data_IF_205188917130
#
_entry.id   IF_205188917130
#
_cell.length_a   1.000
_cell.length_b   1.000
_cell.length_c   1.000
_cell.angle_alpha   90.00
_cell.angle_beta   90.00
_cell.angle_gamma   90.00
#
_symmetry.space_group_name_H-M   'P 1'
#
loop_
_entity.id
_entity.type
_entity.pdbx_description
1 polymer ?
#
# COMPACT_ATOMS: atom_id res chain seq x y z
N UNK A 1 10.43 36.08 -17.08
CA UNK A 1 9.36 35.34 -16.29
C UNK A 1 10.07 34.84 -14.92
N UNK A 2 9.19 35.67 -13.87
CA UNK A 2 8.96 35.75 -12.75
C UNK A 2 9.41 34.05 -11.72
N UNK A 3 10.60 34.25 -10.61
CA UNK A 3 11.22 33.29 -9.96
C UNK A 3 9.97 32.85 -8.91
N UNK A 4 9.24 33.54 -9.10
CA UNK A 4 7.33 32.84 -7.92
C UNK A 4 6.90 31.92 -8.83
N UNK A 5 6.90 32.23 -10.16
CA UNK A 5 5.52 31.30 -10.98
C UNK A 5 6.87 29.67 -11.05
N UNK A 6 8.41 29.82 -11.15
CA UNK A 6 9.13 29.02 -11.45
C UNK A 6 9.16 27.79 -10.18
N UNK A 7 9.10 28.49 -8.71
CA UNK A 7 8.96 27.99 -7.91
C UNK A 7 7.39 27.22 -7.12
N UNK A 8 6.35 27.81 -7.32
CA UNK A 8 4.72 27.56 -7.68
C UNK A 8 5.20 26.05 -7.99
N UNK A 9 5.42 26.20 -9.94
CA UNK A 9 5.56 24.96 -10.63
C UNK A 9 6.19 23.89 -10.08
N UNK A 10 7.51 23.48 -9.28
CA UNK A 10 7.94 22.86 -8.70
C UNK A 10 7.17 22.32 -7.13
N UNK A 11 6.90 22.82 -6.80
CA UNK A 11 5.90 22.47 -5.67
C UNK A 11 4.81 21.69 -6.29
N UNK A 12 4.08 22.71 -7.09
CA UNK A 12 2.69 21.50 -7.97
C UNK A 12 2.94 20.26 -8.55
N UNK A 13 4.32 20.31 -8.83
CA UNK A 13 4.72 19.21 -9.66
C UNK A 13 5.24 17.67 -8.24
N UNK A 14 5.84 18.28 -7.30
CA UNK A 14 5.85 17.58 -6.06
C UNK A 14 5.21 16.87 -5.53
N UNK A 15 3.55 17.85 -5.16
CA UNK A 15 2.10 17.46 -4.80
C UNK A 15 1.64 16.51 -5.48
N UNK A 16 1.39 16.77 -6.76
CA UNK A 16 0.85 15.89 -7.82
C UNK A 16 1.56 14.59 -8.05
N UNK A 17 2.83 14.26 -7.43
CA UNK A 17 3.57 13.52 -7.23
C UNK A 17 3.48 12.65 -6.38
N UNK A 18 3.10 13.34 -5.63
CA UNK A 18 2.75 12.34 -3.99
C UNK A 18 1.18 11.94 -4.17
N UNK A 19 0.69 12.81 -4.57
CA UNK A 19 -0.92 12.24 -4.83
C UNK A 19 -0.94 11.71 -5.95
N UNK A 20 -0.22 11.24 -7.33
CA UNK A 20 -0.70 10.03 -7.88
C UNK A 20 0.72 8.83 -6.94
N UNK A 21 1.03 8.91 -6.48
CA UNK A 21 1.16 7.93 -5.74
C UNK A 21 0.52 7.19 -5.28
N UNK A 22 -0.29 8.27 -4.36
CA UNK A 22 -1.35 7.71 -3.06
C UNK A 22 -2.63 6.96 -3.87
N UNK A 23 -2.85 7.38 -4.93
CA UNK A 23 -3.80 7.11 -6.43
C UNK A 23 -3.41 5.72 -6.77
N UNK A 24 -2.45 5.47 -6.64
CA UNK A 24 -1.87 4.11 -7.20
C UNK A 24 -2.10 3.42 -5.65
N UNK A 25 -1.17 3.75 -4.91
CA UNK A 25 -1.64 2.82 -3.58
C UNK A 25 -2.95 2.54 -2.74
N UNK A 26 -3.57 3.21 -3.45
CA UNK A 26 -5.18 3.30 -2.73
C UNK A 26 -5.76 1.94 -3.14
N UNK A 27 -6.01 1.40 -4.38
CA UNK A 27 -6.35 0.16 -4.70
C UNK A 27 -5.49 -1.15 -4.55
N UNK A 28 -4.36 -0.63 -4.16
CA UNK A 28 -3.49 -1.74 -3.55
C UNK A 28 -3.54 -1.66 -2.29
N UNK A 29 -3.79 -0.89 -1.53
CA UNK A 29 -4.47 -1.35 -0.21
C UNK A 29 -5.53 -2.07 -0.11
N UNK A 30 -6.30 -1.64 -0.84
CA UNK A 30 -7.90 -2.19 -0.65
C UNK A 30 -7.85 -3.79 -0.69
N UNK A 31 -7.36 -4.17 -1.88
CA UNK A 31 -6.70 -5.68 -2.33
C UNK A 31 -5.95 -6.25 -1.09
N UNK A 32 -4.88 -5.91 -0.59
CA UNK A 32 -4.78 -6.51 0.34
C UNK A 32 -5.11 -6.87 1.60
N UNK A 33 -6.51 -5.75 1.86
CA UNK A 33 -7.43 -5.46 2.95
C UNK A 33 -8.33 -5.99 3.07
N UNK A 34 -9.16 -6.50 1.43
CA UNK A 34 -9.97 -7.37 1.14
C UNK A 34 -9.87 -9.06 1.14
N UNK A 35 -8.11 -9.08 0.77
CA UNK A 35 -7.65 -10.08 0.59
C UNK A 35 -7.48 -11.23 2.31
N UNK A 36 -7.07 -10.57 2.99
CA UNK A 36 -6.71 -10.66 4.34
C UNK A 36 -8.38 -10.76 4.83
N UNK A 37 -9.32 -9.97 4.61
CA UNK A 37 -10.69 -10.30 5.23
C UNK A 37 -11.11 -11.60 4.93
N UNK A 38 -10.85 -12.08 3.57
CA UNK A 38 -11.34 -13.49 3.42
C UNK A 38 -10.70 -14.55 3.85
N UNK A 39 -9.38 -14.37 4.33
CA UNK A 39 -8.83 -15.50 5.45
C UNK A 39 -9.45 -15.49 6.65
N UNK A 40 -9.71 -13.95 7.55
CA UNK A 40 -10.59 -14.34 8.56
C UNK A 40 -11.66 -14.55 8.79
N UNK A 41 -12.49 -14.10 7.69
CA UNK A 41 -13.93 -15.14 7.10
C UNK A 41 -13.54 -16.15 7.03
N UNK A 42 -13.25 -17.01 6.49
CA UNK A 42 -13.19 -18.19 6.06
C UNK A 42 -12.56 -18.81 7.40
N UNK A 43 -11.65 -18.56 8.50
CA UNK A 43 -11.10 -18.72 9.89
C UNK A 43 -12.02 -19.32 10.73
N UNK A 44 -12.99 -17.78 11.14
CA UNK A 44 -13.93 -17.87 11.73
C UNK A 44 -15.36 -18.57 11.58
N UNK A 45 -15.50 -18.97 10.39
CA UNK A 45 -16.32 -19.93 10.11
C UNK A 45 -16.85 -21.35 10.56
N UNK A 46 -17.88 -21.57 11.32
CA UNK A 46 -18.06 -22.92 11.89
C UNK A 46 -17.77 -24.16 11.44
N UNK A 47 -16.41 -24.39 10.62
CA UNK A 47 -15.74 -25.68 9.86
C UNK A 47 -16.21 -26.63 10.39
N UNK A 48 -16.47 -26.86 11.87
CA UNK A 48 -17.10 -28.18 12.22
C UNK A 48 -18.69 -28.47 11.68
N UNK A 49 -18.88 -27.54 11.42
CA UNK A 49 -20.54 -27.82 11.38
C UNK A 49 -20.77 -28.09 9.33
N UNK A 50 -19.83 -28.00 8.74
CA UNK A 50 -19.96 -28.22 7.43
C UNK A 50 -19.21 -29.44 6.68
N UNK A 51 -19.72 -29.57 5.25
CA UNK A 51 -19.91 -31.01 4.73
C UNK A 51 -18.14 -31.26 4.91
N UNK A 52 -17.94 -32.53 4.28
CA UNK A 52 -16.51 -32.98 4.17
C UNK A 52 -15.79 -32.36 2.91
N UNK A 53 -16.73 -31.82 2.23
CA UNK A 53 -16.36 -31.42 0.79
C UNK A 53 -15.92 -29.94 0.87
N UNK A 54 -16.67 -29.25 1.60
CA UNK A 54 -16.70 -27.52 1.81
C UNK A 54 -15.45 -27.77 2.64
N UNK A 55 -15.23 -28.83 3.61
CA UNK A 55 -14.11 -28.71 4.57
C UNK A 55 -12.39 -28.81 4.29
N UNK A 56 -12.79 -29.23 3.02
CA UNK A 56 -11.44 -29.82 1.75
C UNK A 56 -11.19 -28.58 1.17
N UNK A 57 -12.63 -27.88 0.99
CA UNK A 57 -12.12 -26.64 0.36
C UNK A 57 -11.49 -25.56 1.30
N UNK A 58 -12.12 -25.41 2.91
CA UNK A 58 -11.83 -24.36 3.39
C UNK A 58 -10.17 -24.36 3.96
N UNK A 59 -9.91 -25.51 3.77
CA UNK A 59 -8.15 -25.84 3.96
C UNK A 59 -7.60 -25.34 2.74
N UNK A 60 -7.97 -25.97 1.71
CA UNK A 60 -6.92 -24.98 0.94
C UNK A 60 -7.31 -23.43 0.43
N UNK A 61 -8.60 -23.01 0.67
CA UNK A 61 -8.84 -21.72 0.73
C UNK A 61 -7.85 -20.78 1.98
N UNK A 62 -7.92 -21.11 3.15
CA UNK A 62 -7.00 -20.77 4.15
C UNK A 62 -5.73 -20.34 3.83
N UNK A 63 -4.70 -22.20 3.23
CA UNK A 63 -3.54 -21.89 3.00
C UNK A 63 -3.38 -21.04 1.51
N UNK A 64 -4.19 -20.94 0.87
CA UNK A 64 -3.88 -19.67 0.06
C UNK A 64 -4.05 -18.38 0.77
N UNK A 65 -4.64 -18.13 0.89
CA UNK A 65 -5.49 -16.25 1.86
C UNK A 65 -4.06 -16.30 2.64
N UNK A 66 -3.00 -16.92 3.74
CA UNK A 66 -2.32 -16.92 4.25
C UNK A 66 -1.25 -15.74 3.84
N UNK A 67 -0.80 -15.73 2.80
CA UNK A 67 -0.31 -14.83 2.09
C UNK A 67 -1.69 -13.53 1.09
N UNK A 68 -1.51 -12.48 1.64
CA UNK A 68 -2.63 -11.07 1.48
C UNK A 68 -1.90 -11.35 -0.12
N UNK A 69 -2.72 -11.07 -1.17
CA UNK A 69 -2.82 -10.75 -2.94
C UNK A 69 -1.95 -9.15 -2.54
N UNK A 70 -0.71 -9.22 -3.12
CA UNK A 70 -0.39 -7.54 -3.00
C UNK A 70 0.12 -7.29 -4.30
N UNK A 71 0.13 -5.75 -4.35
CA UNK A 71 0.26 -5.31 -5.90
C UNK A 71 1.58 -4.72 -5.85
N UNK A 72 2.38 -5.34 -6.38
CA UNK A 72 3.97 -4.48 -6.42
C UNK A 72 3.64 -3.57 -8.03
N UNK A 73 4.84 -2.54 -7.64
CA UNK A 73 5.37 -2.00 -9.32
C UNK A 73 6.93 -2.25 -9.00
N UNK A 74 7.06 -3.50 -9.88
CA UNK A 74 8.89 -4.03 -10.38
C UNK A 74 8.94 -4.95 -9.78
N UNK A 75 8.32 -5.25 -8.53
CA UNK A 75 8.54 -6.35 -7.31
C UNK A 75 9.55 -5.64 -6.53
N UNK A 76 9.80 -4.17 -6.50
CA UNK A 76 10.31 -3.25 -5.72
C UNK A 76 9.82 -3.00 -4.73
N UNK A 77 8.48 -2.35 -5.27
CA UNK A 77 7.77 -1.33 -4.26
C UNK A 77 6.23 -2.31 -3.97
N UNK A 78 5.76 -2.09 -3.17
CA UNK A 78 4.29 -2.87 -2.72
C UNK A 78 3.60 -1.50 -2.49
N UNK A 79 2.15 -1.27 -3.50
CA UNK A 79 1.43 -0.73 -3.48
C UNK A 79 0.72 -0.54 -2.30
N UNK A 80 0.98 -0.27 -0.72
CA UNK A 80 0.32 0.26 0.27
C UNK A 80 0.61 1.16 0.75
N UNK A 81 -0.43 1.52 1.52
CA UNK A 81 -0.20 3.28 2.29
C UNK A 81 1.30 3.29 3.29
N UNK A 82 1.23 2.14 3.84
CA UNK A 82 2.56 1.80 4.55
C UNK A 82 4.07 2.50 3.64
N UNK A 83 3.71 1.47 2.80
CA UNK A 83 4.93 2.10 1.79
C UNK A 83 4.92 3.12 1.39
N UNK A 84 3.48 4.10 1.11
CA UNK A 84 3.60 5.17 0.57
C UNK A 84 4.30 6.35 1.68
N UNK A 85 3.98 6.01 3.11
CA UNK A 85 4.19 6.88 4.36
C UNK A 85 5.51 6.89 4.67
N UNK A 86 6.52 5.59 4.36
CA UNK A 86 7.83 5.48 4.20
C UNK A 86 8.39 6.42 3.42
N UNK A 87 7.95 6.46 2.19
CA UNK A 87 8.17 7.50 1.17
C UNK A 87 8.38 9.13 1.43
N UNK A 88 6.96 9.36 2.03
CA UNK A 88 7.11 10.44 2.52
C UNK A 88 8.00 11.33 3.69
N UNK A 89 7.93 10.08 4.41
CA UNK A 89 8.91 10.52 5.63
C UNK A 89 10.56 10.38 5.04
N UNK A 90 10.94 9.39 4.49
CA UNK A 90 12.68 9.55 3.80
C UNK A 90 12.51 11.18 2.70
N UNK A 91 11.05 11.24 2.45
CA UNK A 91 11.32 12.85 1.65
C UNK A 91 11.75 14.15 2.72
N UNK A 92 10.47 13.53 3.88
CA UNK A 92 11.18 15.25 4.68
C UNK A 92 12.32 14.49 5.49
N UNK A 93 12.80 13.31 5.60
CA UNK A 93 14.31 13.36 6.07
C UNK A 93 15.06 13.73 5.05
N UNK A 94 15.37 13.15 4.09
CA UNK A 94 15.84 14.22 2.93
C UNK A 94 15.84 15.83 2.77
N UNK A 95 15.23 15.99 2.96
CA UNK A 95 14.72 17.56 3.17
C UNK A 95 15.01 18.08 4.52
N UNK A 96 14.34 18.03 5.61
CA UNK A 96 15.72 18.41 6.67
C UNK A 96 17.24 18.24 6.78
N UNK A 97 17.28 17.39 6.31
CA UNK A 97 19.38 17.19 6.25
C UNK A 97 19.51 17.91 5.21
N UNK A 98 19.19 18.24 3.86
CA UNK A 98 19.63 19.27 3.26
C UNK A 98 19.37 20.79 3.58
N UNK A 99 18.44 21.08 4.61
CA UNK A 99 18.76 22.58 5.07
C UNK A 99 19.26 22.35 6.15
N UNK A 100 19.64 21.51 7.13
CA UNK A 100 20.79 21.49 7.87
C UNK A 100 22.29 21.86 7.25
N UNK A 101 22.43 21.09 6.23
CA UNK A 101 23.59 21.27 5.52
C UNK A 101 24.25 22.76 4.98
N UNK A 102 22.67 23.26 4.76
CA UNK A 102 22.68 25.17 4.14
C UNK A 102 22.38 25.90 5.53
N UNK A 103 22.59 25.68 6.46
CA UNK A 103 22.52 26.46 7.48
C UNK A 103 23.79 26.53 8.19
#
# INVERSE_FOLDING_TARGET
>A
MSEKTILVRYLAMVIGGFIHLLVLSFPGQEIIDHSSEVFHKAYNMMWYKTSRKTTKLLSILLYRSLEPCVLTAGKIYVLSFQNYASVMQATFSYFTTLTSFQS
#
